data_IF_888987068111
#
_entry.id   IF_888987068111
#
_cell.length_a   1.000
_cell.length_b   1.000
_cell.length_c   1.000
_cell.angle_alpha   90.00
_cell.angle_beta   90.00
_cell.angle_gamma   90.00
#
_symmetry.space_group_name_H-M   'P 1'
#
loop_
_entity.id
_entity.type
_entity.pdbx_description
1 polymer ?
#
# COMPACT_ATOMS: atom_id res chain seq x y z
N UNK A 3 21.35 18.32 1.57
CA UNK A 3 21.16 18.82 2.93
C UNK A 3 20.61 20.23 2.92
N UNK A 4 19.46 20.41 2.27
CA UNK A 4 18.83 21.73 2.19
C UNK A 4 18.25 22.08 3.55
N UNK A 5 18.74 23.15 4.15
CA UNK A 5 18.26 23.58 5.45
C UNK A 5 19.30 23.47 6.54
N UNK A 6 19.70 24.61 7.09
CA UNK A 6 20.63 24.67 8.21
C UNK A 6 19.91 25.30 9.38
N UNK A 7 19.51 24.47 10.35
CA UNK A 7 18.64 24.89 11.43
C UNK A 7 17.17 24.72 11.13
N UNK A 8 16.80 24.72 9.85
CA UNK A 8 15.41 24.50 9.49
C UNK A 8 14.99 23.07 9.76
N UNK A 9 15.83 22.12 9.38
CA UNK A 9 15.52 20.71 9.43
C UNK A 9 15.79 20.07 10.78
N UNK A 10 15.84 20.87 11.85
CA UNK A 10 16.02 20.29 13.19
C UNK A 10 14.71 19.69 13.68
N UNK A 11 13.70 20.52 13.87
CA UNK A 11 12.33 20.08 14.13
C UNK A 11 11.48 20.86 13.13
N UNK A 12 11.34 20.29 11.93
CA UNK A 12 10.92 21.03 10.75
C UNK A 12 9.42 21.16 10.61
N UNK A 13 8.68 21.13 11.73
CA UNK A 13 7.34 21.70 11.71
C UNK A 13 7.39 23.17 11.33
N UNK A 14 8.43 23.87 11.78
CA UNK A 14 8.74 25.19 11.24
C UNK A 14 9.20 25.05 9.79
N UNK A 15 8.68 25.93 8.93
CA UNK A 15 8.99 25.92 7.51
C UNK A 15 10.36 26.50 7.23
N UNK A 16 10.93 26.11 6.10
CA UNK A 16 12.07 26.73 5.45
C UNK A 16 11.59 27.46 4.20
N UNK A 17 12.30 28.50 3.75
CA UNK A 17 11.83 29.28 2.61
C UNK A 17 11.93 28.58 1.25
N UNK A 18 12.28 27.30 1.20
CA UNK A 18 12.05 26.53 -0.02
C UNK A 18 10.60 26.09 -0.13
N UNK A 19 9.95 25.84 1.00
CA UNK A 19 8.62 25.29 1.03
C UNK A 19 8.55 23.79 1.21
N UNK A 20 9.57 23.17 1.81
CA UNK A 20 9.64 21.73 1.91
C UNK A 20 9.73 21.32 3.38
N UNK A 21 8.64 20.82 3.92
CA UNK A 21 8.62 20.32 5.30
C UNK A 21 9.46 19.06 5.35
N UNK A 22 10.57 19.12 6.08
CA UNK A 22 11.61 18.11 5.96
C UNK A 22 11.21 16.77 6.58
N UNK A 23 10.17 16.75 7.42
CA UNK A 23 9.57 15.49 7.85
C UNK A 23 8.95 14.73 6.69
N UNK A 24 8.43 15.43 5.69
CA UNK A 24 7.90 14.75 4.52
C UNK A 24 9.04 14.08 3.75
N UNK A 25 10.21 14.71 3.71
CA UNK A 25 11.36 14.06 3.09
C UNK A 25 11.90 12.91 3.93
N UNK A 26 11.86 13.03 5.27
CA UNK A 26 12.14 11.88 6.15
C UNK A 26 11.28 10.69 5.79
N UNK A 27 9.97 10.91 5.76
CA UNK A 27 9.05 9.80 5.57
C UNK A 27 9.11 9.26 4.14
N UNK A 28 9.29 10.12 3.15
CA UNK A 28 9.37 9.65 1.77
C UNK A 28 10.66 8.86 1.52
N UNK A 29 11.80 9.36 2.03
CA UNK A 29 13.04 8.61 1.87
C UNK A 29 13.01 7.32 2.67
N UNK A 30 12.31 7.30 3.80
CA UNK A 30 12.08 6.06 4.52
C UNK A 30 11.24 5.09 3.71
N UNK A 31 10.27 5.61 2.94
CA UNK A 31 9.49 4.76 2.05
C UNK A 31 10.37 4.19 0.94
N UNK A 32 11.20 5.05 0.30
CA UNK A 32 12.07 4.52 -0.75
C UNK A 32 13.22 3.70 -0.20
N UNK A 33 13.42 3.67 1.11
CA UNK A 33 14.33 2.69 1.69
C UNK A 33 13.68 1.31 1.74
N UNK A 34 12.37 1.25 1.95
CA UNK A 34 11.69 -0.03 1.96
C UNK A 34 11.28 -0.43 0.54
N UNK A 35 10.93 -1.70 0.38
CA UNK A 35 10.66 -2.30 -0.92
C UNK A 35 9.36 -1.76 -1.53
N UNK A 36 9.16 -2.06 -2.81
CA UNK A 36 8.12 -1.43 -3.62
C UNK A 36 6.85 -2.27 -3.63
N UNK A 37 5.80 -1.75 -3.02
CA UNK A 37 4.49 -2.41 -2.98
C UNK A 37 3.47 -1.57 -3.72
N UNK A 38 2.62 -2.20 -4.53
CA UNK A 38 1.67 -1.45 -5.34
C UNK A 38 0.25 -1.91 -5.02
N UNK A 39 -0.71 -1.12 -5.49
CA UNK A 39 -2.11 -1.47 -5.39
C UNK A 39 -2.84 -0.95 -6.61
N UNK A 40 -3.88 -1.67 -6.99
CA UNK A 40 -4.56 -1.40 -8.25
C UNK A 40 -6.07 -1.56 -8.04
N UNK A 41 -6.85 -0.74 -8.75
CA UNK A 41 -8.31 -0.72 -8.64
C UNK A 41 -8.85 -1.22 -9.98
N UNK A 42 -9.00 -2.55 -10.07
CA UNK A 42 -9.58 -3.16 -11.24
C UNK A 42 -11.11 -3.06 -11.18
N UNK A 43 -11.77 -3.51 -12.25
CA UNK A 43 -13.17 -3.15 -12.47
C UNK A 43 -14.15 -3.91 -11.57
N UNK A 44 -13.75 -5.04 -11.00
CA UNK A 44 -14.59 -5.75 -10.02
C UNK A 44 -13.74 -6.24 -8.85
N UNK A 45 -12.90 -5.36 -8.32
CA UNK A 45 -12.13 -5.67 -7.13
C UNK A 45 -11.05 -4.65 -6.91
N UNK A 46 -10.41 -4.75 -5.74
CA UNK A 46 -9.25 -3.94 -5.39
C UNK A 46 -8.25 -4.86 -4.70
N UNK A 47 -7.17 -5.20 -5.39
CA UNK A 47 -6.23 -6.21 -4.91
C UNK A 47 -4.86 -5.57 -4.75
N UNK A 48 -4.18 -5.89 -3.65
CA UNK A 48 -2.89 -5.30 -3.31
C UNK A 48 -1.77 -6.29 -3.57
N UNK A 49 -0.53 -5.77 -3.51
CA UNK A 49 0.64 -6.60 -3.70
C UNK A 49 1.89 -6.03 -3.06
N UNK A 50 2.68 -6.88 -2.40
CA UNK A 50 3.82 -6.43 -1.61
C UNK A 50 5.06 -7.19 -2.07
N UNK A 51 6.14 -6.46 -2.32
CA UNK A 51 7.46 -7.02 -2.51
C UNK A 51 8.03 -7.48 -1.17
N UNK A 52 7.80 -8.73 -0.79
CA UNK A 52 8.28 -9.25 0.48
C UNK A 52 9.67 -9.82 0.29
N UNK A 53 10.56 -9.54 1.25
CA UNK A 53 11.98 -9.80 1.12
C UNK A 53 12.39 -10.98 2.00
N UNK A 54 12.90 -12.03 1.39
CA UNK A 54 13.38 -13.20 2.12
C UNK A 54 14.82 -12.95 2.56
N UNK A 55 15.06 -13.07 3.86
CA UNK A 55 16.39 -12.83 4.43
C UNK A 55 17.02 -14.05 5.06
N UNK A 56 16.23 -14.89 5.75
CA UNK A 56 16.76 -16.04 6.46
C UNK A 56 15.67 -17.08 6.59
N UNK A 57 16.03 -18.20 7.22
CA UNK A 57 15.10 -19.30 7.48
C UNK A 57 14.45 -19.20 8.85
N UNK A 58 14.85 -18.23 9.68
CA UNK A 58 14.26 -18.09 11.00
C UNK A 58 12.90 -17.43 10.97
N UNK A 59 12.48 -16.94 9.80
CA UNK A 59 11.22 -16.22 9.67
C UNK A 59 10.06 -17.21 9.65
N UNK A 60 8.86 -16.68 9.38
CA UNK A 60 7.67 -17.51 9.31
C UNK A 60 6.88 -17.13 8.07
N UNK A 61 6.60 -18.12 7.23
CA UNK A 61 5.82 -17.92 6.01
C UNK A 61 4.35 -17.81 6.37
N UNK A 62 3.65 -16.86 5.75
CA UNK A 62 2.36 -16.43 6.21
C UNK A 62 2.44 -15.30 7.22
N UNK A 63 3.50 -15.27 8.02
CA UNK A 63 3.85 -14.11 8.83
C UNK A 63 4.75 -13.21 7.99
N UNK A 64 5.37 -12.21 8.66
CA UNK A 64 6.06 -11.08 8.03
C UNK A 64 5.14 -10.36 7.05
N UNK A 65 3.86 -10.27 7.40
CA UNK A 65 2.84 -9.84 6.46
C UNK A 65 2.76 -8.32 6.48
N UNK A 66 2.99 -7.71 5.32
CA UNK A 66 2.86 -6.26 5.16
C UNK A 66 1.49 -5.90 4.58
N UNK A 67 0.54 -6.83 4.69
CA UNK A 67 -0.86 -6.61 4.36
C UNK A 67 -1.66 -6.72 5.64
N UNK A 68 -2.67 -5.88 5.80
CA UNK A 68 -3.40 -5.83 7.06
C UNK A 68 -4.88 -5.61 6.79
N UNK A 69 -5.72 -6.53 7.27
CA UNK A 69 -7.15 -6.35 7.17
C UNK A 69 -7.61 -5.21 8.08
N UNK A 70 -8.48 -4.38 7.55
CA UNK A 70 -9.10 -3.30 8.30
C UNK A 70 -10.59 -3.57 8.53
N UNK A 71 -11.30 -3.97 7.49
CA UNK A 71 -12.67 -4.44 7.60
C UNK A 71 -12.76 -5.78 6.85
N UNK A 72 -13.99 -6.27 6.65
CA UNK A 72 -14.20 -7.52 5.92
C UNK A 72 -13.75 -7.44 4.48
N UNK A 73 -13.72 -6.25 3.89
CA UNK A 73 -13.24 -6.08 2.53
C UNK A 73 -12.29 -4.89 2.41
N UNK A 74 -11.79 -4.38 3.53
CA UNK A 74 -10.87 -3.26 3.54
C UNK A 74 -9.52 -3.75 4.05
N UNK A 75 -8.49 -3.57 3.22
CA UNK A 75 -7.15 -4.02 3.54
C UNK A 75 -6.18 -2.86 3.59
N UNK A 76 -4.98 -3.14 4.11
CA UNK A 76 -3.97 -2.11 4.32
C UNK A 76 -2.62 -2.64 3.87
N UNK A 77 -2.15 -2.16 2.72
CA UNK A 77 -0.88 -2.58 2.12
C UNK A 77 0.20 -1.60 2.53
N UNK A 78 0.98 -1.96 3.55
CA UNK A 78 1.87 -0.99 4.21
C UNK A 78 3.25 -1.04 3.58
N UNK A 79 3.97 0.07 3.76
CA UNK A 79 5.38 0.20 3.39
C UNK A 79 5.96 1.36 4.16
N UNK A 80 7.26 1.30 4.44
CA UNK A 80 7.89 2.31 5.27
C UNK A 80 8.46 1.69 6.53
N UNK A 81 7.90 2.05 7.68
CA UNK A 81 8.23 1.39 8.93
C UNK A 81 7.00 0.65 9.45
N UNK A 82 7.20 -0.60 9.87
CA UNK A 82 6.09 -1.51 10.08
C UNK A 82 5.33 -1.26 11.38
N UNK A 83 6.04 -0.81 12.43
CA UNK A 83 5.41 -0.70 13.74
C UNK A 83 4.41 0.45 13.80
N UNK A 84 4.79 1.62 13.28
CA UNK A 84 3.86 2.74 13.19
C UNK A 84 2.72 2.43 12.21
N UNK A 85 2.99 1.60 11.19
CA UNK A 85 1.93 1.18 10.30
C UNK A 85 0.93 0.26 10.99
N UNK A 86 1.40 -0.58 11.91
CA UNK A 86 0.47 -1.41 12.67
C UNK A 86 -0.29 -0.59 13.70
N UNK A 87 0.34 0.45 14.24
CA UNK A 87 -0.39 1.39 15.10
C UNK A 87 -1.47 2.11 14.32
N UNK A 88 -1.15 2.53 13.09
CA UNK A 88 -2.14 3.10 12.20
C UNK A 88 -3.23 2.09 11.84
N UNK A 89 -2.87 0.81 11.76
CA UNK A 89 -3.87 -0.22 11.51
C UNK A 89 -4.84 -0.35 12.68
N UNK A 90 -4.34 -0.28 13.91
CA UNK A 90 -5.21 -0.38 15.08
C UNK A 90 -6.11 0.84 15.22
N UNK A 91 -5.53 2.05 15.12
CA UNK A 91 -6.32 3.27 15.22
C UNK A 91 -7.31 3.38 14.06
N UNK A 92 -6.92 2.90 12.87
CA UNK A 92 -7.85 2.85 11.76
C UNK A 92 -8.91 1.77 11.95
N UNK A 93 -8.63 0.73 12.74
CA UNK A 93 -9.65 -0.26 13.07
C UNK A 93 -10.74 0.39 13.92
N UNK A 94 -10.35 1.14 14.95
CA UNK A 94 -11.38 1.83 15.74
C UNK A 94 -12.05 2.95 14.94
N UNK A 95 -11.32 3.57 14.02
CA UNK A 95 -11.94 4.64 13.26
C UNK A 95 -12.86 4.09 12.18
N UNK A 96 -12.56 2.91 11.64
CA UNK A 96 -13.49 2.26 10.72
C UNK A 96 -14.71 1.74 11.46
N UNK A 97 -14.54 1.37 12.74
CA UNK A 97 -15.70 1.09 13.59
C UNK A 97 -16.59 2.33 13.73
N UNK A 98 -15.98 3.49 13.96
CA UNK A 98 -16.75 4.74 14.03
C UNK A 98 -17.35 5.10 12.67
N UNK A 99 -16.71 4.69 11.59
CA UNK A 99 -17.24 5.11 10.30
C UNK A 99 -18.36 4.19 9.79
N UNK A 100 -18.32 2.89 10.09
CA UNK A 100 -19.46 2.03 9.82
C UNK A 100 -20.53 2.15 10.91
N UNK A 101 -20.22 2.84 12.01
CA UNK A 101 -21.28 3.46 12.80
C UNK A 101 -22.01 4.48 11.97
N UNK A 102 -21.25 5.44 11.44
CA UNK A 102 -21.83 6.62 10.80
C UNK A 102 -22.64 6.27 9.55
N UNK A 103 -22.18 5.31 8.77
CA UNK A 103 -22.86 5.04 7.50
C UNK A 103 -23.81 3.86 7.65
N UNK A 104 -24.85 3.85 6.80
CA UNK A 104 -25.90 2.86 6.88
C UNK A 104 -25.64 1.61 6.06
N UNK A 105 -25.14 1.80 4.84
CA UNK A 105 -24.82 0.68 3.97
C UNK A 105 -23.45 0.11 4.29
N UNK A 106 -22.90 -0.68 3.37
CA UNK A 106 -21.50 -1.07 3.44
C UNK A 106 -20.60 0.18 3.31
N UNK A 107 -19.36 0.04 3.76
CA UNK A 107 -18.50 1.17 4.14
C UNK A 107 -17.97 1.99 2.96
N UNK A 108 -18.30 3.30 2.91
CA UNK A 108 -17.79 4.19 1.84
C UNK A 108 -16.42 4.81 2.09
N UNK A 109 -15.36 4.13 1.64
CA UNK A 109 -13.94 4.41 1.86
C UNK A 109 -13.46 5.87 1.75
N UNK A 110 -14.22 6.73 1.06
CA UNK A 110 -13.80 8.12 0.81
C UNK A 110 -13.55 8.89 2.11
N UNK A 111 -14.61 9.11 2.89
CA UNK A 111 -14.49 9.88 4.13
C UNK A 111 -13.74 9.10 5.20
N UNK A 112 -13.75 7.76 5.10
CA UNK A 112 -12.92 6.90 5.94
C UNK A 112 -11.44 7.23 5.78
N UNK A 113 -10.94 7.16 4.55
CA UNK A 113 -9.56 7.47 4.26
C UNK A 113 -9.26 8.94 4.48
N UNK A 114 -10.26 9.81 4.34
CA UNK A 114 -10.09 11.22 4.71
C UNK A 114 -9.78 11.37 6.19
N UNK A 115 -10.53 10.69 7.06
CA UNK A 115 -10.27 10.78 8.50
C UNK A 115 -8.98 10.10 8.88
N UNK A 116 -8.64 8.99 8.19
CA UNK A 116 -7.38 8.31 8.46
C UNK A 116 -6.19 9.19 8.06
N UNK A 117 -6.29 9.88 6.91
CA UNK A 117 -5.24 10.79 6.50
C UNK A 117 -5.20 12.04 7.37
N UNK A 118 -6.36 12.43 7.93
CA UNK A 118 -6.37 13.50 8.93
C UNK A 118 -5.59 13.11 10.18
N UNK A 119 -5.77 11.88 10.63
CA UNK A 119 -4.98 11.38 11.76
C UNK A 119 -3.51 11.23 11.39
N UNK A 120 -3.22 10.95 10.12
CA UNK A 120 -1.83 10.90 9.65
C UNK A 120 -1.19 12.28 9.74
N UNK A 121 -1.83 13.28 9.17
CA UNK A 121 -1.26 14.62 9.14
C UNK A 121 -1.36 15.33 10.48
N UNK A 122 -2.18 14.84 11.41
CA UNK A 122 -2.33 15.51 12.69
C UNK A 122 -1.08 15.41 13.56
N UNK A 123 -0.25 14.38 13.36
CA UNK A 123 0.98 14.23 14.10
C UNK A 123 2.18 14.80 13.34
N UNK A 124 1.98 15.84 12.54
CA UNK A 124 3.03 16.34 11.66
C UNK A 124 3.37 17.81 11.89
N UNK A 125 2.90 18.42 12.99
CA UNK A 125 3.23 19.82 13.26
C UNK A 125 3.63 20.05 14.71
N UNK A 126 3.95 18.99 15.43
CA UNK A 126 4.32 19.06 16.83
C UNK A 126 5.75 18.57 16.98
N UNK A 127 6.17 18.34 18.22
CA UNK A 127 7.54 17.91 18.48
C UNK A 127 7.68 16.86 19.58
N UNK A 128 6.61 16.16 19.98
CA UNK A 128 6.75 15.17 21.02
C UNK A 128 7.44 13.92 20.51
N UNK A 129 6.84 13.25 19.53
CA UNK A 129 7.48 12.15 18.83
C UNK A 129 7.37 12.43 17.33
N UNK A 130 7.82 11.48 16.52
CA UNK A 130 7.92 11.65 15.08
C UNK A 130 6.55 11.56 14.39
N UNK A 131 6.44 12.09 13.18
CA UNK A 131 5.33 11.72 12.31
C UNK A 131 5.54 10.31 11.77
N UNK A 132 4.48 9.79 11.15
CA UNK A 132 4.48 8.42 10.65
C UNK A 132 5.35 8.33 9.42
N UNK A 133 6.52 7.69 9.57
CA UNK A 133 7.42 7.48 8.45
C UNK A 133 7.11 6.20 7.69
N UNK A 134 5.87 6.09 7.21
CA UNK A 134 5.43 4.89 6.51
C UNK A 134 4.23 5.25 5.65
N UNK A 135 3.97 4.41 4.65
CA UNK A 135 2.82 4.57 3.78
C UNK A 135 1.93 3.33 3.86
N UNK A 136 0.72 3.47 3.34
CA UNK A 136 -0.27 2.40 3.33
C UNK A 136 -1.36 2.71 2.32
N UNK A 137 -2.03 1.66 1.86
CA UNK A 137 -3.05 1.77 0.82
C UNK A 137 -4.34 1.17 1.32
N UNK A 138 -5.43 1.93 1.23
CA UNK A 138 -6.75 1.43 1.60
C UNK A 138 -7.59 1.19 0.36
N UNK A 139 -8.25 0.04 0.33
CA UNK A 139 -9.07 -0.33 -0.80
C UNK A 139 -10.30 -1.11 -0.39
N UNK A 140 -11.46 -0.71 -0.87
CA UNK A 140 -12.72 -1.36 -0.56
C UNK A 140 -13.46 -1.70 -1.84
N UNK A 141 -14.07 -2.88 -1.84
CA UNK A 141 -14.90 -3.33 -2.95
C UNK A 141 -16.32 -3.52 -2.45
N UNK A 142 -17.27 -2.92 -3.14
CA UNK A 142 -18.66 -2.97 -2.71
C UNK A 142 -19.56 -3.07 -3.93
N UNK A 143 -20.87 -2.97 -3.68
CA UNK A 143 -21.87 -3.01 -4.73
C UNK A 143 -22.61 -1.67 -4.83
N UNK A 144 -23.06 -1.15 -3.69
CA UNK A 144 -23.77 0.13 -3.68
C UNK A 144 -22.84 1.30 -3.96
N UNK A 145 -21.55 1.14 -3.67
CA UNK A 145 -20.57 2.16 -3.99
C UNK A 145 -19.40 1.65 -4.83
N UNK A 146 -19.20 0.34 -4.92
CA UNK A 146 -18.26 -0.19 -5.89
C UNK A 146 -16.88 -0.50 -5.32
N UNK A 147 -15.92 -0.58 -6.25
CA UNK A 147 -14.52 -0.81 -5.93
C UNK A 147 -13.81 0.53 -5.83
N UNK A 148 -13.39 0.89 -4.61
CA UNK A 148 -12.71 2.14 -4.36
C UNK A 148 -11.29 1.88 -3.88
N UNK A 149 -10.36 2.74 -4.29
CA UNK A 149 -8.96 2.65 -3.87
C UNK A 149 -8.44 4.03 -3.52
N UNK A 150 -7.79 4.13 -2.37
CA UNK A 150 -7.24 5.38 -1.89
C UNK A 150 -5.88 5.12 -1.23
N UNK A 151 -4.92 5.99 -1.52
CA UNK A 151 -3.57 5.87 -1.00
C UNK A 151 -3.29 7.08 -0.14
N UNK A 152 -3.10 6.86 1.16
CA UNK A 152 -2.75 7.92 2.10
C UNK A 152 -1.23 8.02 2.11
N UNK A 153 -0.73 9.14 1.59
CA UNK A 153 0.69 9.45 1.66
C UNK A 153 1.09 9.74 3.11
N UNK A 154 2.38 9.77 3.43
CA UNK A 154 2.77 10.22 4.77
C UNK A 154 2.56 11.72 4.98
N UNK A 155 2.35 12.49 3.93
CA UNK A 155 2.08 13.92 4.07
C UNK A 155 0.60 14.24 4.22
N UNK A 156 -0.25 13.22 4.39
CA UNK A 156 -1.65 13.44 4.70
C UNK A 156 -2.55 13.77 3.53
N UNK A 157 -2.01 13.86 2.31
CA UNK A 157 -2.82 14.20 1.14
C UNK A 157 -3.19 12.87 0.48
N UNK A 158 -4.33 12.33 0.88
CA UNK A 158 -4.74 11.00 0.45
C UNK A 158 -5.15 11.05 -1.02
N UNK A 159 -4.35 10.43 -1.89
CA UNK A 159 -4.64 10.35 -3.31
C UNK A 159 -5.28 9.01 -3.62
N UNK A 160 -6.43 9.05 -4.28
CA UNK A 160 -7.03 7.83 -4.79
C UNK A 160 -6.46 7.45 -6.14
N UNK A 161 -6.55 6.16 -6.46
CA UNK A 161 -5.93 5.66 -7.67
C UNK A 161 -6.77 4.56 -8.30
N UNK A 162 -6.63 4.42 -9.61
CA UNK A 162 -7.01 3.20 -10.30
C UNK A 162 -5.85 2.22 -10.39
N UNK A 163 -4.63 2.73 -10.30
CA UNK A 163 -3.43 1.95 -10.09
C UNK A 163 -2.39 2.79 -9.39
N UNK A 164 -1.87 2.32 -8.26
CA UNK A 164 -0.92 3.09 -7.48
C UNK A 164 0.39 2.32 -7.35
N UNK A 165 1.37 2.96 -6.72
CA UNK A 165 2.70 2.39 -6.50
C UNK A 165 3.42 3.18 -5.42
N UNK A 166 3.88 2.50 -4.38
CA UNK A 166 4.73 3.10 -3.35
C UNK A 166 5.92 2.19 -3.14
N UNK A 167 6.97 2.75 -2.53
CA UNK A 167 8.13 1.97 -2.14
C UNK A 167 9.41 2.50 -2.75
N UNK A 168 10.31 1.56 -3.09
CA UNK A 168 11.65 1.93 -3.54
C UNK A 168 11.65 2.28 -5.02
N UNK A 169 11.33 1.30 -5.88
CA UNK A 169 11.40 1.49 -7.33
C UNK A 169 10.02 1.92 -7.83
N UNK A 170 9.58 3.07 -7.33
CA UNK A 170 8.29 3.61 -7.71
C UNK A 170 8.24 4.07 -9.15
N UNK A 171 9.39 4.43 -9.73
CA UNK A 171 9.39 5.04 -11.06
C UNK A 171 9.04 4.04 -12.14
N UNK A 172 9.80 2.94 -12.20
CA UNK A 172 9.52 1.88 -13.17
C UNK A 172 8.17 1.24 -12.90
N UNK A 173 7.80 1.12 -11.63
CA UNK A 173 6.50 0.54 -11.27
C UNK A 173 5.35 1.42 -11.75
N UNK A 174 5.46 2.74 -11.58
CA UNK A 174 4.36 3.60 -12.01
C UNK A 174 4.31 3.75 -13.52
N UNK A 175 5.46 3.66 -14.21
CA UNK A 175 5.43 3.62 -15.66
C UNK A 175 4.73 2.37 -16.15
N UNK A 176 5.04 1.22 -15.55
CA UNK A 176 4.41 -0.02 -15.98
C UNK A 176 2.93 -0.08 -15.59
N UNK A 177 2.55 0.59 -14.51
CA UNK A 177 1.14 0.69 -14.16
C UNK A 177 0.39 1.58 -15.15
N UNK A 178 1.00 2.71 -15.54
CA UNK A 178 0.41 3.55 -16.58
C UNK A 178 0.48 2.91 -17.96
N UNK A 179 1.24 1.82 -18.13
CA UNK A 179 1.16 1.04 -19.37
C UNK A 179 -0.04 0.10 -19.39
N UNK A 180 -0.38 -0.51 -18.25
CA UNK A 180 -1.34 -1.59 -18.22
C UNK A 180 -2.79 -1.06 -18.37
N UNK A 181 -3.71 -2.01 -18.53
CA UNK A 181 -5.13 -1.71 -18.67
C UNK A 181 -5.81 -1.80 -17.30
N UNK A 182 -5.68 -0.72 -16.53
CA UNK A 182 -6.09 -0.74 -15.14
C UNK A 182 -7.60 -0.69 -14.96
N UNK A 183 -8.37 -0.45 -16.03
CA UNK A 183 -9.81 -0.34 -15.94
C UNK A 183 -10.54 -1.36 -16.79
N UNK A 184 -9.83 -2.08 -17.67
CA UNK A 184 -10.45 -2.78 -18.78
C UNK A 184 -10.62 -4.27 -18.52
N UNK A 185 -9.54 -4.97 -18.22
CA UNK A 185 -9.63 -6.41 -18.06
C UNK A 185 -10.16 -6.76 -16.67
N UNK A 186 -10.50 -8.04 -16.49
CA UNK A 186 -10.91 -8.54 -15.19
C UNK A 186 -9.72 -8.54 -14.24
N UNK A 187 -10.03 -8.66 -12.94
CA UNK A 187 -9.01 -8.49 -11.90
C UNK A 187 -7.97 -9.59 -11.91
N UNK A 188 -8.32 -10.78 -12.40
CA UNK A 188 -7.47 -11.95 -12.19
C UNK A 188 -6.25 -11.91 -13.10
N UNK A 189 -6.47 -11.67 -14.39
CA UNK A 189 -5.37 -11.50 -15.33
C UNK A 189 -4.53 -10.28 -15.01
N UNK A 190 -5.17 -9.20 -14.54
CA UNK A 190 -4.47 -7.97 -14.20
C UNK A 190 -3.57 -8.19 -12.98
N UNK A 191 -4.03 -8.94 -11.99
CA UNK A 191 -3.21 -9.20 -10.81
C UNK A 191 -2.08 -10.19 -11.13
N UNK A 192 -2.32 -11.12 -12.06
CA UNK A 192 -1.22 -11.92 -12.59
C UNK A 192 -0.17 -11.03 -13.26
N UNK A 193 -0.62 -10.05 -14.04
CA UNK A 193 0.31 -9.08 -14.63
C UNK A 193 0.99 -8.21 -13.58
N UNK A 194 0.30 -7.94 -12.46
CA UNK A 194 0.87 -7.17 -11.36
C UNK A 194 2.05 -7.91 -10.75
N UNK A 195 1.84 -9.18 -10.35
CA UNK A 195 2.91 -9.96 -9.74
C UNK A 195 4.04 -10.20 -10.74
N UNK A 196 3.68 -10.48 -11.99
CA UNK A 196 4.60 -10.58 -13.12
C UNK A 196 5.54 -9.39 -13.23
N UNK A 197 4.99 -8.19 -13.40
CA UNK A 197 5.83 -7.04 -13.70
C UNK A 197 6.54 -6.53 -12.45
N UNK A 198 5.93 -6.67 -11.26
CA UNK A 198 6.60 -6.21 -10.05
C UNK A 198 7.79 -7.09 -9.71
N UNK A 199 7.70 -8.40 -9.95
CA UNK A 199 8.89 -9.21 -9.77
C UNK A 199 9.80 -9.24 -11.00
N UNK A 200 9.40 -8.64 -12.11
CA UNK A 200 10.41 -8.19 -13.08
C UNK A 200 11.22 -7.05 -12.49
N UNK A 201 10.54 -6.08 -11.87
CA UNK A 201 11.20 -4.89 -11.30
C UNK A 201 12.13 -5.28 -10.15
N UNK A 202 11.84 -6.39 -9.46
CA UNK A 202 12.72 -6.88 -8.39
C UNK A 202 14.10 -7.27 -8.94
N UNK A 203 15.10 -6.49 -8.54
CA UNK A 203 16.48 -6.81 -8.87
C UNK A 203 17.04 -7.81 -7.86
N UNK A 204 17.51 -8.95 -8.35
CA UNK A 204 17.93 -10.03 -7.47
C UNK A 204 19.36 -9.90 -6.98
N UNK A 205 20.11 -8.91 -7.46
CA UNK A 205 21.51 -8.76 -7.08
C UNK A 205 21.65 -7.73 -5.98
N UNK A 206 21.13 -6.52 -6.20
CA UNK A 206 21.20 -5.48 -5.19
C UNK A 206 20.27 -5.77 -4.02
N UNK A 207 19.08 -6.29 -4.31
CA UNK A 207 18.18 -6.75 -3.26
C UNK A 207 18.36 -8.26 -3.07
N UNK A 208 17.96 -8.73 -1.90
CA UNK A 208 18.11 -10.15 -1.56
C UNK A 208 16.87 -10.91 -2.05
N UNK A 209 16.70 -12.15 -1.57
CA UNK A 209 15.66 -13.03 -2.05
C UNK A 209 14.27 -12.53 -1.68
N UNK A 210 13.27 -13.01 -2.42
CA UNK A 210 11.95 -12.43 -2.38
C UNK A 210 10.89 -13.51 -2.25
N UNK A 211 9.71 -13.11 -1.81
CA UNK A 211 8.56 -14.00 -1.74
C UNK A 211 7.32 -13.20 -2.12
N UNK A 212 6.40 -13.85 -2.83
CA UNK A 212 5.20 -13.20 -3.30
C UNK A 212 4.27 -12.87 -2.14
N UNK A 213 3.75 -11.65 -2.13
CA UNK A 213 2.75 -11.24 -1.15
C UNK A 213 1.64 -10.48 -1.88
N UNK A 214 0.41 -10.99 -1.76
CA UNK A 214 -0.75 -10.51 -2.49
C UNK A 214 -1.99 -10.98 -1.72
N UNK A 215 -3.08 -10.21 -1.79
CA UNK A 215 -4.30 -10.61 -1.11
C UNK A 215 -5.51 -10.07 -1.86
N UNK A 216 -6.49 -10.93 -2.11
CA UNK A 216 -7.66 -10.60 -2.89
C UNK A 216 -8.66 -9.77 -2.10
N UNK A 217 -9.53 -9.09 -2.85
CA UNK A 217 -10.96 -8.94 -2.56
C UNK A 217 -11.65 -8.59 -3.87
N UNK A 218 -12.77 -9.24 -4.15
CA UNK A 218 -13.42 -9.07 -5.43
C UNK A 218 -14.63 -9.96 -5.57
N UNK A 219 -14.96 -10.27 -6.83
CA UNK A 219 -16.21 -10.96 -7.11
C UNK A 219 -16.12 -12.45 -6.83
N UNK A 220 -15.04 -13.10 -7.27
CA UNK A 220 -14.88 -14.54 -7.08
C UNK A 220 -14.61 -14.92 -5.63
N UNK A 221 -14.12 -13.99 -4.80
CA UNK A 221 -13.82 -14.25 -3.41
C UNK A 221 -14.98 -13.94 -2.49
N UNK A 222 -16.20 -13.83 -3.03
CA UNK A 222 -17.45 -13.52 -2.33
C UNK A 222 -17.38 -12.21 -1.56
N UNK A 223 -16.58 -11.25 -2.05
CA UNK A 223 -16.38 -9.99 -1.37
C UNK A 223 -15.53 -10.05 -0.13
N UNK A 224 -14.91 -11.19 0.16
CA UNK A 224 -14.07 -11.31 1.33
C UNK A 224 -12.65 -10.87 1.00
N UNK A 225 -12.02 -10.15 1.92
CA UNK A 225 -10.64 -9.79 1.72
C UNK A 225 -9.75 -10.99 1.99
N UNK A 226 -9.64 -11.86 1.00
CA UNK A 226 -8.93 -13.11 1.15
C UNK A 226 -7.46 -12.91 0.78
N UNK A 227 -6.60 -13.73 1.36
CA UNK A 227 -5.24 -13.80 0.86
C UNK A 227 -5.26 -14.58 -0.46
N UNK A 228 -4.26 -14.35 -1.30
CA UNK A 228 -4.16 -15.14 -2.52
C UNK A 228 -3.82 -16.58 -2.15
N UNK A 229 -4.59 -17.57 -2.61
CA UNK A 229 -4.34 -18.95 -2.20
C UNK A 229 -3.08 -19.51 -2.86
N UNK A 230 -2.64 -20.65 -2.32
CA UNK A 230 -1.33 -21.20 -2.64
C UNK A 230 -1.23 -21.65 -4.09
N UNK A 231 -2.34 -22.12 -4.66
CA UNK A 231 -2.33 -22.44 -6.09
C UNK A 231 -2.21 -21.17 -6.93
N UNK A 232 -2.94 -20.12 -6.55
CA UNK A 232 -2.84 -18.86 -7.30
C UNK A 232 -1.54 -18.15 -6.95
N UNK A 233 -1.02 -18.34 -5.73
CA UNK A 233 0.31 -17.82 -5.39
C UNK A 233 1.40 -18.45 -6.25
N UNK A 234 1.43 -19.79 -6.31
CA UNK A 234 2.45 -20.46 -7.13
C UNK A 234 2.21 -20.24 -8.62
N UNK A 235 0.95 -20.03 -9.00
CA UNK A 235 0.64 -19.70 -10.39
C UNK A 235 1.20 -18.33 -10.76
N UNK A 236 1.06 -17.36 -9.88
CA UNK A 236 1.63 -16.04 -10.14
C UNK A 236 3.15 -16.06 -10.05
N UNK A 237 3.71 -16.93 -9.19
CA UNK A 237 5.15 -17.13 -9.14
C UNK A 237 5.66 -17.65 -10.48
N UNK A 238 5.01 -18.69 -11.02
CA UNK A 238 5.38 -19.24 -12.31
C UNK A 238 5.16 -18.24 -13.44
N UNK A 239 4.14 -17.38 -13.31
CA UNK A 239 3.86 -16.37 -14.32
C UNK A 239 4.96 -15.31 -14.35
N UNK A 240 5.39 -14.86 -13.16
CA UNK A 240 6.53 -13.97 -13.06
C UNK A 240 7.83 -14.64 -13.52
N UNK A 241 7.95 -15.96 -13.32
CA UNK A 241 9.14 -16.66 -13.80
C UNK A 241 9.13 -16.80 -15.32
N UNK A 242 7.94 -16.94 -15.91
CA UNK A 242 7.81 -16.90 -17.36
C UNK A 242 8.21 -15.54 -17.90
N UNK A 243 7.88 -14.48 -17.17
CA UNK A 243 8.32 -13.15 -17.57
C UNK A 243 9.83 -12.98 -17.40
N UNK A 244 10.37 -13.49 -16.29
CA UNK A 244 11.77 -13.24 -15.95
C UNK A 244 12.71 -14.15 -16.74
N UNK A 245 12.19 -15.21 -17.34
CA UNK A 245 13.02 -16.09 -18.17
C UNK A 245 13.40 -15.40 -19.48
N UNK A 246 12.53 -14.50 -19.96
CA UNK A 246 12.82 -13.72 -21.16
C UNK A 246 13.91 -12.69 -20.87
#
# INVERSE_FOLDING_TARGET
MSSIGTGYDLSASTFSPDGRVFQVEYAMKAVENSSTAIGIRCKDGVVFGVEKLVLSKLYEEGSNKRLFNVDRHVGMAVAGLLADARSLADIAREEASNFRSNFGYNIPLKHLADRVAMYVHAYTLYSAVRPFGCSFMLGSYSVNDGAQLYMIDPSGVSYGYWGCAIGKARQAAKTEIEKLQMKEMTCRDIVKEVAKIIYIVHDEVKDKAFELELSWVGELTNGRHEIVPKDIREEAEKYAKESLKEEDESDDDNM
#
